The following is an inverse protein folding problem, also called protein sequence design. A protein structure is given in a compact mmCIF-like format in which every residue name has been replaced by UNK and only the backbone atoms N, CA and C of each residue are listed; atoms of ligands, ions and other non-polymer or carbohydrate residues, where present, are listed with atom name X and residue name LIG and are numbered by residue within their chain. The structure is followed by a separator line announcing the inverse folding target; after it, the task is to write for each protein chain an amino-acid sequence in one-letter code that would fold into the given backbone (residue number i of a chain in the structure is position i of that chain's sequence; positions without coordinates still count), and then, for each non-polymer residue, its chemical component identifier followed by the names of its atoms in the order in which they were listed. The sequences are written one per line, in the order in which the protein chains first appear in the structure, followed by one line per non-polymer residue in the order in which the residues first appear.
data_IF_155607869278
#
_entry.id   IF_155607869278
#
_cell.length_a   1.000
_cell.length_b   1.000
_cell.length_c   1.000
_cell.angle_alpha   90.00
_cell.angle_beta   90.00
_cell.angle_gamma   90.00
#
_symmetry.space_group_name_H-M   'P 1'
#
loop_
_entity.id
_entity.type
_entity.pdbx_description
1 polymer ?
#
# COMPACT_ATOMS: atom_id res chain seq x y z
N UNK A 1 -10.63 -7.71 -8.66
CA UNK A 1 -10.35 -6.76 -7.58
C UNK A 1 -11.04 -7.12 -6.18
N UNK A 2 -11.30 -7.95 -5.52
CA UNK A 2 -11.59 -8.92 -4.80
C UNK A 2 -10.81 -8.22 -2.94
N UNK A 3 -9.83 -7.57 -3.24
CA UNK A 3 -8.58 -7.63 -1.87
C UNK A 3 -9.32 -6.40 -1.62
N UNK A 4 -9.62 -5.41 -2.33
CA UNK A 4 -10.22 -3.87 -1.50
C UNK A 4 -11.62 -4.62 -0.89
N UNK A 5 -12.56 -5.08 -0.95
CA UNK A 5 -13.52 -5.65 -0.82
C UNK A 5 -13.39 -6.39 0.84
N UNK A 6 -12.25 -7.31 0.67
CA UNK A 6 -11.70 -7.96 1.87
C UNK A 6 -11.03 -7.02 3.02
N UNK A 7 -10.87 -5.53 2.66
CA UNK A 7 -9.90 -4.80 3.02
C UNK A 7 -11.42 -4.25 4.22
N UNK A 8 -11.93 -3.99 3.32
CA UNK A 8 -13.58 -3.48 3.97
C UNK A 8 -14.34 -3.85 5.06
N UNK A 9 -14.37 -5.44 4.59
CA UNK A 9 -14.74 -6.41 5.50
C UNK A 9 -13.98 -6.52 6.79
N UNK A 10 -12.87 -6.35 6.71
CA UNK A 10 -11.69 -6.35 7.88
C UNK A 10 -12.03 -5.29 8.66
N UNK A 11 -12.01 -3.95 8.27
CA UNK A 11 -12.06 -2.62 8.43
C UNK A 11 -12.89 -2.74 8.96
N UNK A 12 -14.83 -2.54 8.61
CA UNK A 12 -15.62 -2.56 9.25
C UNK A 12 -16.05 -3.80 10.57
N UNK A 13 -14.96 -4.87 10.93
CA UNK A 13 -15.31 -5.76 11.45
C UNK A 13 -14.09 -4.97 12.72
N UNK A 14 -13.15 -4.61 12.42
CA UNK A 14 -12.33 -3.80 13.54
C UNK A 14 -12.82 -2.45 13.97
N UNK A 15 -13.49 -1.69 13.36
CA UNK A 15 -14.21 -0.85 13.65
C UNK A 15 -15.10 -0.75 14.85
N UNK A 16 -15.93 -2.01 14.90
CA UNK A 16 -17.09 -2.22 16.00
C UNK A 16 -16.35 -2.96 17.40
N UNK A 17 -15.35 -3.35 17.27
CA UNK A 17 -14.61 -3.69 18.12
C UNK A 17 -13.86 -2.71 18.90
N UNK A 18 -13.07 -1.82 18.31
CA UNK A 18 -12.78 -0.35 18.73
C UNK A 18 -13.60 0.42 19.03
N UNK A 19 -15.13 0.35 18.96
CA UNK A 19 -15.67 1.45 19.26
C UNK A 19 -15.98 0.81 20.78
N UNK A 20 -16.60 -0.04 21.00
CA UNK A 20 -16.72 -1.09 21.92
C UNK A 20 -15.45 -1.01 22.84
N UNK A 21 -14.67 -1.22 22.77
CA UNK A 21 -13.32 -1.06 23.49
C UNK A 21 -12.80 0.53 24.35
N UNK A 22 -13.44 1.54 23.53
CA UNK A 22 -13.11 2.52 24.10
C UNK A 22 -14.22 2.88 25.57
N UNK A 23 -13.38 4.22 26.45
CA UNK A 23 -14.05 4.62 27.46
C UNK A 23 -15.33 5.58 27.33
N UNK A 24 -15.88 5.80 28.21
CA UNK A 24 -17.12 6.26 28.39
C UNK A 24 -16.68 7.95 28.03
N UNK A 25 -15.41 8.44 28.77
CA UNK A 25 -14.89 9.58 28.28
C UNK A 25 -15.15 10.05 26.53
N UNK A 26 -14.48 8.94 26.08
CA UNK A 26 -14.51 9.01 24.54
C UNK A 26 -15.95 9.67 23.67
N UNK A 27 -16.93 9.22 24.39
CA UNK A 27 -18.37 9.59 24.08
C UNK A 27 -18.79 10.95 24.29
N UNK A 28 -18.34 11.13 25.65
CA UNK A 28 -18.67 12.92 25.76
C UNK A 28 -18.24 13.86 24.76
N UNK A 29 -19.29 14.84 25.14
CA UNK A 29 -19.51 15.66 23.96
C UNK A 29 -18.25 16.75 23.73
N UNK A 30 -17.14 16.45 24.83
CA UNK A 30 -15.99 17.79 24.06
C UNK A 30 -15.36 16.44 23.77
N UNK A 31 -15.51 14.74 23.50
CA UNK A 31 -14.39 14.17 22.80
C UNK A 31 -14.68 13.37 21.78
N UNK A 32 -16.00 13.62 21.36
CA UNK A 32 -16.33 12.69 20.27
C UNK A 32 -15.95 12.89 18.75
N UNK A 33 -16.16 14.68 18.63
CA UNK A 33 -15.16 14.53 17.74
C UNK A 33 -14.04 14.37 17.41
N UNK A 34 -12.88 14.08 18.62
CA UNK A 34 -11.27 13.75 18.16
C UNK A 34 -11.45 11.97 18.46
N UNK A 35 -12.56 11.37 19.06
CA UNK A 35 -12.94 9.85 18.77
C UNK A 35 -12.89 9.41 17.37
N UNK A 36 -14.21 10.21 16.78
CA UNK A 36 -14.51 10.08 15.33
C UNK A 36 -12.90 10.24 14.28
N UNK A 37 -12.26 11.53 14.60
CA UNK A 37 -10.89 11.61 13.67
C UNK A 37 -9.89 10.53 13.94
N UNK A 38 -9.76 10.08 15.28
CA UNK A 38 -8.48 9.08 16.22
C UNK A 38 -9.19 7.71 15.29
N UNK A 39 -10.47 7.69 15.41
CA UNK A 39 -10.82 6.01 14.74
C UNK A 39 -10.90 6.08 12.68
N UNK A 40 -11.32 7.56 12.21
CA UNK A 40 -10.98 7.40 10.97
C UNK A 40 -9.37 7.42 10.75
N UNK A 41 -8.54 7.79 11.11
CA UNK A 41 -6.71 7.79 11.20
C UNK A 41 -6.08 6.53 11.42
N UNK A 42 -7.07 5.87 12.26
CA UNK A 42 -6.54 4.65 12.43
C UNK A 42 -7.05 3.58 11.29
N UNK A 43 -8.15 3.54 11.13
CA UNK A 43 -8.93 3.02 10.06
C UNK A 43 -8.80 2.97 8.65
N UNK A 44 -8.63 4.15 8.23
CA UNK A 44 -8.60 4.56 6.48
C UNK A 44 -7.62 3.33 5.73
N UNK A 45 -7.75 3.20 4.92
CA UNK A 45 -6.76 2.86 4.04
C UNK A 45 -5.74 3.59 3.62
N UNK A 46 -4.57 3.58 3.29
CA UNK A 46 -3.63 4.65 2.94
C UNK A 46 -3.14 3.52 1.67
N UNK A 47 -2.15 4.56 1.02
CA UNK A 47 -1.86 4.01 0.06
C UNK A 47 -0.47 3.63 0.02
N UNK A 48 0.16 2.33 -0.22
CA UNK A 48 1.55 2.31 -0.05
C UNK A 48 2.63 2.91 -0.99
N UNK A 49 3.73 3.82 -0.29
CA UNK A 49 4.48 4.97 -0.59
C UNK A 49 5.49 3.72 -1.53
N UNK A 50 5.83 4.00 -3.03
CA UNK A 50 6.63 3.37 -3.95
C UNK A 50 7.36 4.41 -4.53
N UNK A 51 9.02 4.65 -4.63
CA UNK A 51 9.24 5.83 -4.49
C UNK A 51 10.37 5.20 -6.12
N UNK A 52 9.71 5.36 -6.68
CA UNK A 52 10.08 5.07 -8.60
C UNK A 52 11.47 5.83 -8.63
N UNK A 53 11.16 7.21 -8.49
CA UNK A 53 12.43 8.07 -8.54
C UNK A 53 13.81 8.21 -7.87
N UNK A 54 13.55 7.05 -6.93
CA UNK A 54 14.81 6.73 -6.18
C UNK A 54 15.45 5.48 -6.78
N UNK A 55 14.58 5.01 -8.15
CA UNK A 55 15.67 3.43 -8.46
C UNK A 55 16.88 3.77 -8.77
N UNK A 56 17.16 2.80 -8.08
CA UNK A 56 19.12 3.19 -8.17
C UNK A 56 19.60 1.83 -9.51
N UNK A 57 20.40 1.88 -10.33
CA UNK A 57 20.53 0.78 -11.42
C UNK A 57 21.91 0.51 -11.18
N UNK A 58 21.95 -0.55 -11.17
CA UNK A 58 23.80 -1.32 -11.27
C UNK A 58 23.92 -2.17 -12.57
N UNK A 59 24.81 -2.05 -13.01
CA UNK A 59 25.27 -2.83 -14.36
C UNK A 59 26.29 -3.19 -13.98
N UNK A 60 26.40 -4.90 -14.01
CA UNK A 60 27.75 -5.75 -13.86
C UNK A 60 27.95 -6.99 -14.49
N UNK A 61 28.77 -7.56 -13.54
CA UNK A 61 28.98 -9.07 -14.47
C UNK A 61 29.14 -10.26 -13.07
N UNK A 62 29.01 -11.17 -13.06
CA UNK A 62 28.72 -11.93 -12.35
C UNK A 62 29.03 -13.45 -13.12
N UNK A 63 30.26 -14.68 -11.69
CA UNK A 63 30.07 -15.89 -12.24
C UNK A 63 28.91 -16.72 -12.23
N UNK A 64 28.58 -17.19 -13.18
CA UNK A 64 27.60 -18.68 -13.27
C UNK A 64 28.14 -19.90 -12.58
N UNK A 65 26.95 -19.96 -11.46
CA UNK A 65 26.58 -20.68 -10.44
C UNK A 65 26.12 -22.23 -11.06
N UNK A 66 26.67 -23.38 -10.86
CA UNK A 66 26.15 -24.52 -11.42
C UNK A 66 24.78 -24.95 -11.34
N UNK A 67 23.89 -24.56 -9.61
CA UNK A 67 23.19 -24.74 -9.28
C UNK A 67 21.72 -23.61 -10.18
N UNK A 68 22.11 -22.32 -10.41
CA UNK A 68 21.51 -20.79 -10.84
C UNK A 68 21.61 -20.85 -12.55
N UNK A 69 22.08 -21.48 -13.22
CA UNK A 69 22.38 -21.33 -14.75
C UNK A 69 21.32 -20.58 -15.73
N UNK A 70 21.60 -18.98 -16.25
CA UNK A 70 20.60 -18.59 -16.82
C UNK A 70 20.96 -19.70 -18.27
N UNK A 71 19.47 -19.80 -19.04
CA UNK A 71 19.44 -21.04 -19.86
C UNK A 71 19.91 -20.14 -20.92
N UNK A 72 21.17 -20.90 -21.27
CA UNK A 72 22.48 -21.43 -22.82
C UNK A 72 23.51 -20.84 -21.88
N UNK A 73 23.51 -20.45 -20.42
CA UNK A 73 24.80 -20.12 -20.16
C UNK A 73 25.53 -21.18 -19.58
N UNK A 74 27.03 -21.59 -19.87
CA UNK A 74 27.66 -22.63 -18.74
C UNK A 74 27.98 -22.61 -17.06
N UNK A 75 28.51 -22.96 -16.40
CA UNK A 75 28.82 -23.20 -15.09
C UNK A 75 30.36 -22.45 -15.14
N UNK A 76 30.73 -21.65 -14.59
CA UNK A 76 32.28 -20.64 -14.32
C UNK A 76 32.03 -19.60 -15.75
N UNK A 77 31.17 -19.78 -16.54
CA UNK A 77 30.89 -18.13 -17.66
C UNK A 77 30.49 -17.35 -16.60
N UNK A 78 31.16 -16.04 -17.45
CA UNK A 78 30.86 -14.43 -17.01
C UNK A 78 29.34 -13.93 -17.98
N UNK A 79 28.37 -13.66 -16.82
CA UNK A 79 27.48 -13.12 -17.49
C UNK A 79 27.16 -11.82 -16.94
N UNK A 80 26.56 -10.69 -17.73
CA UNK A 80 26.42 -9.42 -17.78
C UNK A 80 24.88 -9.32 -17.14
N UNK A 81 24.82 -8.13 -16.34
CA UNK A 81 23.41 -8.07 -15.66
C UNK A 81 23.12 -6.51 -15.46
N UNK A 82 21.79 -5.98 -15.74
CA UNK A 82 21.01 -4.69 -15.35
C UNK A 82 20.43 -5.10 -14.48
N UNK A 83 20.63 -4.25 -13.09
CA UNK A 83 19.71 -4.66 -11.77
C UNK A 83 19.05 -3.11 -11.30
N UNK A 84 18.04 -2.80 -11.65
CA UNK A 84 16.65 -1.83 -10.74
C UNK A 84 16.23 -2.14 -9.70
N UNK A 85 17.00 -1.35 -8.66
CA UNK A 85 16.22 -1.78 -7.71
C UNK A 85 15.04 -0.12 -6.85
N UNK A 86 13.78 -0.53 -6.68
CA UNK A 86 13.03 0.71 -6.10
C UNK A 86 12.51 0.53 -5.04
N UNK A 87 12.96 1.39 -4.17
CA UNK A 87 12.46 0.93 -3.02
C UNK A 87 10.29 1.17 -2.48
N UNK A 88 10.20 0.83 -1.48
CA UNK A 88 9.20 0.41 -1.41
C UNK A 88 8.97 1.30 0.46
N UNK A 89 8.73 2.62 0.53
CA UNK A 89 8.95 3.60 1.58
C UNK A 89 7.53 3.05 2.89
N UNK A 90 6.62 2.79 2.34
CA UNK A 90 5.83 2.06 3.61
C UNK A 90 4.64 1.28 3.45
N UNK A 91 3.90 0.72 4.18
CA UNK A 91 2.80 -0.23 3.95
C UNK A 91 3.20 -1.15 3.04
N UNK A 92 4.40 -1.62 3.31
CA UNK A 92 4.98 -3.13 3.13
C UNK A 92 4.18 -4.27 2.53
N UNK A 93 3.27 -4.80 3.74
CA UNK A 93 2.69 -5.88 3.85
C UNK A 93 1.16 -5.64 2.20
N UNK A 94 0.54 -4.26 2.28
CA UNK A 94 -0.04 -4.03 1.61
C UNK A 94 0.17 -3.81 0.46
N UNK A 95 1.45 -3.41 -0.25
CA UNK A 95 1.94 -3.62 -1.30
C UNK A 95 2.17 -4.88 -1.81
N UNK A 96 2.79 -5.92 -0.97
CA UNK A 96 2.26 -6.57 -1.63
C UNK A 96 1.38 -7.73 -1.66
N UNK A 97 0.21 -7.65 -1.01
CA UNK A 97 -1.48 -7.69 -1.25
C UNK A 97 -1.74 -7.29 -2.31
N UNK A 98 -1.26 -5.93 -3.03
CA UNK A 98 -1.55 -5.15 -4.26
C UNK A 98 -1.80 -5.85 -5.30
N UNK A 99 0.11 -6.28 -5.42
CA UNK A 99 0.44 -7.00 -6.99
C UNK A 99 0.57 -8.11 -6.74
N UNK A 100 0.25 -9.08 -5.38
CA UNK A 100 0.18 -10.14 -5.94
C UNK A 100 0.59 -11.52 -5.99
N UNK A 101 0.92 -12.53 -6.58
CA UNK A 101 2.02 -13.10 -6.63
C UNK A 101 2.15 -13.09 -8.45
N UNK A 102 1.25 -12.56 -9.28
CA UNK A 102 0.69 -12.49 -10.55
C UNK A 102 1.89 -11.71 -11.07
N UNK A 103 2.43 -10.54 -10.83
CA UNK A 103 3.63 -9.81 -11.00
C UNK A 103 4.81 -9.82 -11.08
N UNK A 104 5.13 -10.91 -10.18
CA UNK A 104 6.54 -11.81 -9.98
C UNK A 104 6.31 -12.36 -10.63
N UNK A 105 8.38 -12.67 -11.44
CA UNK A 105 8.85 -13.47 -12.24
C UNK A 105 10.28 -13.62 -11.57
N UNK A 106 11.10 -14.61 -12.12
CA UNK A 106 12.49 -14.73 -11.93
C UNK A 106 13.45 -13.51 -11.99
N UNK A 107 12.86 -13.13 -13.17
CA UNK A 107 13.65 -11.15 -13.48
C UNK A 107 12.98 -10.05 -12.68
N UNK A 108 11.45 -9.99 -11.86
CA UNK A 108 11.53 -9.12 -11.33
C UNK A 108 10.66 -9.58 -9.77
N UNK A 109 10.63 -9.08 -8.62
CA UNK A 109 10.27 -9.46 -7.69
C UNK A 109 10.36 -8.28 -6.37
N UNK A 110 9.86 -8.72 -5.51
CA UNK A 110 9.92 -7.96 -3.67
C UNK A 110 10.95 -8.56 -3.28
N UNK A 111 11.73 -8.12 -2.75
CA UNK A 111 12.55 -8.66 -0.78
C UNK A 111 13.15 -7.15 -0.72
N UNK A 112 12.87 -7.16 0.96
CA UNK A 112 13.83 -6.49 1.79
C UNK A 112 13.57 -4.62 1.23
N UNK A 113 12.00 -4.37 1.48
CA UNK A 113 11.25 -3.36 0.97
C UNK A 113 11.80 -2.34 -0.18
N UNK A 114 11.86 -3.70 -1.12
CA UNK A 114 13.07 -2.98 -2.59
C UNK A 114 11.93 -3.93 -3.58
N UNK A 115 11.81 -3.20 -4.68
CA UNK A 115 11.00 -3.94 -6.09
C UNK A 115 12.31 -4.03 -6.86
N UNK A 116 12.66 -5.01 -7.15
CA UNK A 116 13.71 -5.42 -8.09
C UNK A 116 13.71 -6.35 -9.61
N UNK A 117 13.75 -5.24 -10.73
CA UNK A 117 13.71 -5.77 -12.03
C UNK A 117 15.24 -5.95 -12.39
N UNK A 118 15.72 -7.54 -12.44
CA UNK A 118 17.04 -8.10 -12.91
C UNK A 118 17.13 -8.56 -14.46
N UNK A 119 17.48 -8.26 -15.43
CA UNK A 119 17.93 -8.79 -16.13
C UNK A 119 19.32 -8.97 -16.94
N UNK A 120 19.42 -10.60 -16.97
CA UNK A 120 20.74 -11.14 -17.58
C UNK A 120 20.64 -11.08 -19.12
N UNK A 121 22.00 -11.26 -19.14
CA UNK A 121 22.70 -11.45 -20.55
C UNK A 121 24.03 -11.97 -20.85
N UNK A 122 23.73 -12.83 -21.76
CA UNK A 122 25.12 -13.51 -22.46
C UNK A 122 26.22 -12.68 -23.21
N UNK A 123 25.51 -11.34 -23.70
CA UNK A 123 26.66 -10.20 -24.12
C UNK A 123 26.49 -9.37 -23.56
N UNK A 124 28.10 -8.76 -23.62
CA UNK A 124 28.25 -7.89 -22.70
C UNK A 124 27.29 -6.26 -23.01
N UNK A 125 26.91 -5.73 -21.93
CA UNK A 125 26.14 -4.84 -21.53
C UNK A 125 26.81 -3.30 -21.59
N UNK A 126 27.82 -3.75 -20.92
CA UNK A 126 28.82 -2.52 -20.67
C UNK A 126 28.98 -1.88 -22.10
N UNK A 127 28.83 -0.50 -22.24
CA UNK A 127 29.19 0.35 -23.70
C UNK A 127 28.31 0.03 -24.74
N UNK A 128 27.21 -1.11 -24.70
CA UNK A 128 26.43 -1.30 -25.76
C UNK A 128 25.20 -0.39 -24.98
N UNK A 129 24.87 0.52 -25.46
CA UNK A 129 24.17 2.03 -25.49
C UNK A 129 22.57 1.37 -25.82
N UNK A 130 22.45 0.50 -27.02
CA UNK A 130 21.15 0.35 -27.76
C UNK A 130 20.42 -1.12 -26.33
N UNK A 131 21.40 -1.76 -26.10
CA UNK A 131 20.49 -3.02 -24.93
C UNK A 131 20.43 -2.25 -23.63
N UNK A 132 21.24 -1.38 -23.19
CA UNK A 132 21.26 -0.66 -22.52
C UNK A 132 19.87 0.02 -22.26
N UNK A 133 19.49 0.83 -23.26
CA UNK A 133 18.03 1.89 -23.41
C UNK A 133 17.08 0.99 -24.03
N UNK A 134 17.25 0.06 -24.26
CA UNK A 134 16.30 -1.38 -24.21
C UNK A 134 15.89 -1.92 -22.89
N UNK A 135 16.43 -2.61 -22.07
CA UNK A 135 16.76 -3.04 -20.74
C UNK A 135 15.86 -1.76 -20.06
N UNK A 136 16.68 -0.43 -20.16
CA UNK A 136 16.14 0.36 -19.25
C UNK A 136 14.58 0.99 -19.57
N UNK A 137 13.89 1.13 -20.76
CA UNK A 137 12.60 0.75 -20.97
C UNK A 137 11.73 -0.31 -20.59
N UNK A 138 12.04 -1.40 -20.60
CA UNK A 138 11.68 -2.72 -19.79
C UNK A 138 11.70 -2.67 -18.40
N UNK A 139 12.34 -2.01 -17.64
CA UNK A 139 12.48 -2.16 -16.17
C UNK A 139 11.49 -1.11 -16.25
N UNK A 140 11.21 0.62 -16.45
CA UNK A 140 10.55 1.90 -16.66
C UNK A 140 9.17 1.22 -16.70
N UNK A 141 8.78 0.74 -17.52
CA UNK A 141 7.26 0.37 -18.03
C UNK A 141 7.07 -1.00 -17.28
N UNK A 142 7.72 -1.38 -16.60
CA UNK A 142 7.37 -2.69 -15.30
C UNK A 142 6.82 -1.77 -14.00
N UNK A 143 7.85 -0.58 -13.63
CA UNK A 143 7.27 0.08 -12.32
C UNK A 143 6.57 0.89 -12.93
N UNK A 144 6.32 1.51 -13.78
CA UNK A 144 4.80 2.17 -14.47
C UNK A 144 3.56 1.32 -14.17
N UNK A 145 4.00 0.20 -14.57
CA UNK A 145 2.69 -0.75 -13.88
C UNK A 145 2.21 -0.67 -12.61
N UNK A 146 3.78 -0.55 -11.49
CA UNK A 146 3.26 -0.55 -10.02
C UNK A 146 2.51 0.38 -10.16
N UNK A 147 3.02 1.52 -10.55
CA UNK A 147 2.45 3.20 -9.82
C UNK A 147 1.26 3.18 -10.31
N UNK A 148 0.75 2.71 -11.51
CA UNK A 148 -0.62 2.72 -12.40
C UNK A 148 -1.73 1.62 -10.93
N UNK A 149 -1.14 0.80 -11.07
CA UNK A 149 -1.89 -0.55 -9.97
C UNK A 149 -1.79 0.02 -8.68
N UNK A 150 -1.16 1.24 -7.54
CA UNK A 150 -1.21 1.50 -6.49
C UNK A 150 -2.25 3.01 -6.80
N UNK A 151 -2.27 3.79 -8.03
CA UNK A 151 -3.43 5.31 -7.89
C UNK A 151 -4.50 4.42 -8.39
N UNK A 152 -4.57 3.36 -8.90
CA UNK A 152 -6.31 2.45 -9.52
C UNK A 152 -6.29 2.19 -7.70
N UNK A 153 -5.57 1.20 -6.89
CA UNK A 153 -5.90 0.94 -5.84
C UNK A 153 -6.41 2.02 -4.88
N UNK A 154 -5.89 3.19 -5.11
CA UNK A 154 -5.65 4.39 -4.03
C UNK A 154 -7.08 5.03 -4.04
N UNK A 155 -7.49 5.43 -5.55
CA UNK A 155 -9.15 5.65 -5.50
C UNK A 155 -9.92 5.06 -5.21
N UNK A 156 -9.79 3.52 -5.15
CA UNK A 156 -11.17 2.68 -4.86
C UNK A 156 -10.82 2.62 -3.13
N UNK A 157 -9.73 3.25 -2.73
CA UNK A 157 -9.82 3.42 -0.94
C UNK A 157 -10.15 4.62 -0.57
N UNK A 158 -9.63 5.36 -1.12
CA UNK A 158 -10.15 7.20 -1.01
C UNK A 158 -11.95 7.06 -1.08
N UNK A 159 -12.59 6.25 -2.57
CA UNK A 159 -13.64 6.46 -2.23
C UNK A 159 -14.55 5.29 -1.10
N UNK A 160 -14.00 4.55 -0.61
CA UNK A 160 -14.34 3.62 0.38
C UNK A 160 -14.62 4.49 1.97
N UNK A 161 -13.10 5.31 1.78
CA UNK A 161 -12.53 5.76 3.05
C UNK A 161 -13.86 7.33 3.38
N UNK A 162 -14.16 7.66 2.28
CA UNK A 162 -15.30 8.42 2.35
C UNK A 162 -16.63 8.29 1.85
N UNK A 163 -16.86 7.49 1.53
CA UNK A 163 -18.61 7.10 1.19
C UNK A 163 -18.82 6.22 2.20
N UNK A 164 -18.31 4.97 2.81
CA UNK A 164 -18.86 3.78 3.29
C UNK A 164 -17.93 4.33 5.35
N UNK A 165 -16.66 4.62 5.46
CA UNK A 165 -15.79 4.31 6.37
C UNK A 165 -15.99 5.78 7.51
N UNK A 166 -16.35 6.60 6.64
CA UNK A 166 -16.30 7.88 7.70
C UNK A 166 -18.04 7.77 8.26
N UNK A 167 -18.99 7.56 7.08
CA UNK A 167 -20.36 7.49 7.93
C UNK A 167 -20.64 6.67 8.71
N UNK A 168 -19.98 5.43 8.40
CA UNK A 168 -20.36 3.66 9.78
C UNK A 168 -19.24 4.25 10.89
N UNK A 169 -18.35 5.14 10.93
CA UNK A 169 -17.65 5.92 12.33
C UNK A 169 -18.29 6.49 13.06
N UNK A 170 -19.09 7.32 12.42
CA UNK A 170 -20.02 8.60 13.10
C UNK A 170 -21.44 7.22 13.63
N UNK A 171 -22.05 6.37 12.53
CA UNK A 171 -23.03 5.75 13.37
C UNK A 171 -22.83 5.19 14.25
N UNK A 172 -21.73 3.87 14.41
CA UNK A 172 -21.50 3.23 15.10
C UNK A 172 -20.99 4.05 16.56
N UNK A 173 -20.24 4.93 16.59
CA UNK A 173 -19.94 5.86 17.58
C UNK A 173 -21.01 6.29 18.32
N UNK A 174 -21.86 7.25 17.39
CA UNK A 174 -23.37 7.59 18.29
C UNK A 174 -24.41 6.58 18.65
N UNK A 175 -24.56 5.01 17.98
CA UNK A 175 -25.15 3.93 17.88
C UNK A 175 -24.72 3.98 19.54
N UNK A 176 -23.19 3.64 20.02
CA UNK A 176 -22.63 3.02 21.13
C UNK A 176 -22.90 4.22 22.64
N UNK A 177 -22.47 5.81 22.11
CA UNK A 177 -22.99 6.58 23.06
C UNK A 177 -24.61 6.46 23.62
N UNK A 178 -25.29 6.17 22.38
CA UNK A 178 -26.97 5.97 23.33
C UNK A 178 -26.80 4.34 24.02
N UNK A 179 -25.85 3.09 23.70
CA UNK A 179 -26.25 2.25 24.53
C UNK A 179 -25.70 2.64 25.75
N UNK A 180 -24.97 3.20 25.59
CA UNK A 180 -24.52 3.60 27.16
C UNK A 180 -25.36 4.75 27.98
N UNK A 181 -25.93 5.12 27.33
CA UNK A 181 -26.41 6.46 27.82
C UNK A 181 -26.00 7.52 27.85
N UNK A 182 -24.94 7.98 27.44
CA UNK A 182 -24.12 8.98 27.39
C UNK A 182 -24.89 10.39 26.76
N UNK A 183 -25.72 10.81 27.98
CA UNK A 183 -26.77 12.25 27.12
C UNK A 183 -25.75 13.65 26.48
N UNK A 184 -26.46 14.04 25.44
CA UNK A 184 -25.93 14.77 24.66
C UNK A 184 -26.05 16.45 25.71
N UNK A 185 -25.27 17.33 25.84
CA UNK A 185 -25.51 18.38 26.88
C UNK A 185 -26.80 19.01 26.14
N UNK A 186 -27.20 19.24 26.65
CA UNK A 186 -28.57 19.98 26.17
C UNK A 186 -28.85 21.51 26.31
N UNK A 187 -27.32 22.07 26.26
CA UNK A 187 -27.27 23.28 26.39
C UNK A 187 -27.84 24.21 25.44
N UNK A 188 -28.03 23.63 23.73
CA UNK A 188 -28.98 23.79 22.85
C UNK A 188 -30.43 24.10 23.03
N UNK A 189 -31.00 22.64 23.79
CA UNK A 189 -32.20 22.96 23.58
C UNK A 189 -33.27 23.61 24.35
N UNK A 190 -32.10 24.70 25.79
CA UNK A 190 -32.64 25.13 26.76
C UNK A 190 -33.05 26.88 26.25
N UNK A 191 -32.68 27.29 24.99
CA UNK A 191 -33.39 28.65 24.20
C UNK A 191 -33.78 28.38 22.73
N UNK A 192 -35.32 28.24 23.23
CA UNK A 192 -35.99 28.02 21.70
C UNK A 192 -36.74 29.39 21.77
N UNK A 193 -36.13 30.42 22.51
CA UNK A 193 -37.12 31.73 22.16
C UNK A 193 -36.25 33.01 22.21
N UNK A 194 -35.31 32.73 21.08
CA UNK A 194 -34.98 34.07 21.10
C UNK A 194 -34.87 33.66 19.71
N UNK A 195 -35.52 34.24 18.71
CA UNK A 195 -36.06 34.55 16.84
C UNK A 195 -37.29 34.92 17.17
#
# INVERSE_FOLDING_TARGET
MQLIEQLKDEILQQLSKKVEQLDDKAFEDGNIAKTKTRLFDKLKIEKPEFAKEETIVTIGTEKVVKYDSPKGASPGQDIYFALYVAPVKSGHELFLRILGRHFWSDNFYCADDKVFFKKISLSKIVENTSLIEKIRKQAEARLDKITQMLDNFHLLAEEFNAAELHPTIEKEVEAERVRRGIQKSTETALNPCLS
#
